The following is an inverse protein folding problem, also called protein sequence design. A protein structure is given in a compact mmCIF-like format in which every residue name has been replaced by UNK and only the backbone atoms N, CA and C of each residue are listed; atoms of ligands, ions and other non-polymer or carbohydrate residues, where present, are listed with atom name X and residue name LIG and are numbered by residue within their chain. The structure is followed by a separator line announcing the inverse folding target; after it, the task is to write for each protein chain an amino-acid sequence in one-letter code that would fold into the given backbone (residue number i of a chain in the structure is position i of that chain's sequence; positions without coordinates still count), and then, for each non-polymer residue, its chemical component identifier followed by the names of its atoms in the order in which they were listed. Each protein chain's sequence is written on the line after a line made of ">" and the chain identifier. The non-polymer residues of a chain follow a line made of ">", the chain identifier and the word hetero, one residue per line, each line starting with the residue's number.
data_IF_183866694994
#
_entry.id   IF_183866694994
#
_cell.length_a   1.000
_cell.length_b   1.000
_cell.length_c   1.000
_cell.angle_alpha   90.00
_cell.angle_beta   90.00
_cell.angle_gamma   90.00
#
_symmetry.space_group_name_H-M   'P 1'
#
loop_
_entity.id
_entity.type
_entity.pdbx_description
1 polymer ?
#
# COMPACT_ATOMS: atom_id res chain seq x y z
N UNK A 1 30.51 -6.07 0.04
CA UNK A 1 31.29 -7.52 0.67
C UNK A 1 30.50 -8.83 -0.22
N UNK A 2 31.23 -9.69 -0.23
CA UNK A 2 30.31 -11.03 -1.04
C UNK A 2 29.83 -11.73 0.33
N UNK A 3 28.89 -12.45 0.27
CA UNK A 3 27.96 -13.19 0.68
C UNK A 3 28.93 -14.55 1.70
N UNK A 4 29.26 -14.85 2.52
CA UNK A 4 30.17 -16.36 3.02
C UNK A 4 29.62 -17.24 2.60
N UNK A 5 28.20 -17.54 2.69
CA UNK A 5 27.62 -18.77 2.53
C UNK A 5 27.73 -19.23 0.83
N UNK A 6 27.46 -18.05 -0.01
CA UNK A 6 26.90 -18.24 -1.43
C UNK A 6 28.41 -17.92 -2.75
N UNK A 7 29.08 -17.15 -1.61
CA UNK A 7 29.88 -16.01 -2.29
C UNK A 7 29.83 -14.57 -3.77
N UNK A 8 28.36 -15.05 -3.76
CA UNK A 8 28.11 -13.87 -4.56
C UNK A 8 28.37 -12.50 -3.94
N UNK A 9 28.38 -11.55 -4.89
CA UNK A 9 28.56 -10.24 -4.27
C UNK A 9 27.09 -9.44 -3.46
N UNK A 10 27.42 -9.08 -2.33
CA UNK A 10 26.02 -8.58 -1.37
C UNK A 10 26.19 -7.42 -1.83
N UNK A 11 24.72 -6.98 -1.74
CA UNK A 11 23.86 -6.13 -1.92
C UNK A 11 24.83 -4.71 -1.10
N UNK A 12 25.18 -3.58 -1.63
CA UNK A 12 25.41 -2.43 -1.28
C UNK A 12 24.59 -1.51 -0.54
N UNK A 13 23.17 -1.81 -0.14
CA UNK A 13 22.46 -1.49 0.69
C UNK A 13 22.45 -2.08 2.39
N UNK A 14 23.17 -2.97 2.11
CA UNK A 14 23.50 -3.49 3.60
C UNK A 14 24.53 -2.86 4.56
N UNK A 15 25.33 -2.08 3.96
CA UNK A 15 26.45 -1.21 4.74
C UNK A 15 26.03 0.09 4.67
N UNK A 16 24.82 0.53 4.39
CA UNK A 16 24.06 1.70 4.18
C UNK A 16 23.01 2.07 5.45
N UNK A 17 22.96 3.35 5.98
CA UNK A 17 22.12 3.47 7.30
C UNK A 17 20.90 3.38 6.50
N UNK A 18 19.62 3.29 7.25
CA UNK A 18 18.41 3.21 6.75
C UNK A 18 17.71 3.95 6.49
N UNK A 19 18.05 5.45 6.73
CA UNK A 19 18.01 6.59 5.58
C UNK A 19 17.72 7.10 4.67
N UNK A 20 19.35 5.96 3.87
CA UNK A 20 19.64 6.18 3.01
C UNK A 20 18.52 5.86 1.95
N UNK A 21 18.54 3.73 2.60
CA UNK A 21 17.78 3.25 1.90
C UNK A 21 15.90 3.64 1.61
N UNK A 22 15.77 4.26 2.78
CA UNK A 22 14.35 4.97 2.68
C UNK A 22 14.17 6.01 1.28
N UNK A 23 15.25 7.20 1.10
CA UNK A 23 15.70 8.10 0.42
C UNK A 23 15.42 7.19 -1.20
N UNK A 24 15.97 6.32 -1.31
CA UNK A 24 16.14 5.43 -2.76
C UNK A 24 15.01 4.53 -2.92
N UNK A 25 14.34 4.34 -1.63
CA UNK A 25 12.47 3.58 -1.71
C UNK A 25 11.89 4.94 -2.45
N UNK A 26 12.00 6.03 -2.07
CA UNK A 26 10.63 7.40 -2.33
C UNK A 26 11.36 7.79 -3.85
N UNK A 27 12.65 7.71 -4.07
CA UNK A 27 13.22 7.44 -5.41
C UNK A 27 13.00 6.36 -6.48
N UNK A 28 12.24 5.48 -5.77
CA UNK A 28 11.82 4.39 -6.66
C UNK A 28 12.49 3.73 -7.28
N UNK A 29 13.54 4.05 -6.54
CA UNK A 29 14.79 2.89 -6.95
C UNK A 29 14.46 1.03 -6.76
N UNK A 30 14.44 0.34 -8.06
CA UNK A 30 14.00 -1.23 -8.00
C UNK A 30 15.22 -2.08 -7.18
N UNK A 31 16.54 -1.51 -7.04
CA UNK A 31 17.59 -2.09 -5.87
C UNK A 31 17.26 -2.07 -4.52
N UNK A 32 16.81 -0.62 -4.17
CA UNK A 32 16.89 -0.52 -2.42
C UNK A 32 14.92 -1.59 -2.31
N UNK A 33 13.95 -1.29 -3.20
CA UNK A 33 13.09 -2.57 -2.97
C UNK A 33 13.09 -3.82 -2.95
N UNK A 34 14.02 -4.18 -3.99
CA UNK A 34 14.64 -5.16 -3.49
C UNK A 34 15.18 -5.95 -2.38
N UNK A 35 15.79 -4.96 -2.04
CA UNK A 35 16.72 -5.14 -0.56
C UNK A 35 15.69 -5.11 0.53
N UNK A 36 15.22 -4.26 0.69
CA UNK A 36 13.98 -3.89 1.45
C UNK A 36 13.19 -5.51 1.48
N UNK A 37 12.88 -5.95 0.69
CA UNK A 37 11.64 -6.87 -0.05
C UNK A 37 12.11 -8.51 0.69
N UNK A 38 13.73 -8.59 0.16
CA UNK A 38 14.63 -9.58 -0.14
C UNK A 38 15.30 -10.09 1.02
N UNK A 39 16.40 -8.62 1.28
CA UNK A 39 17.13 -8.61 2.48
C UNK A 39 16.69 -8.61 4.12
N UNK A 40 15.88 -7.37 4.17
CA UNK A 40 15.63 -6.90 5.84
C UNK A 40 14.54 -8.07 5.86
N UNK A 41 13.70 -7.99 4.77
CA UNK A 41 12.34 -8.57 5.56
C UNK A 41 12.38 -9.99 5.57
N UNK A 42 13.42 -10.94 4.98
CA UNK A 42 13.43 -12.34 4.61
C UNK A 42 14.19 -12.88 6.07
N UNK A 43 15.02 -11.90 6.83
CA UNK A 43 16.21 -11.82 7.74
C UNK A 43 15.35 -12.11 9.06
N UNK A 44 14.52 -10.97 9.32
CA UNK A 44 13.66 -10.89 10.71
C UNK A 44 12.40 -11.16 10.64
N UNK A 45 11.56 -12.58 10.14
CA UNK A 45 10.14 -12.91 10.06
C UNK A 45 9.45 -12.37 11.19
N UNK A 46 9.91 -13.05 12.24
CA UNK A 46 9.48 -13.34 13.58
C UNK A 46 9.49 -11.72 14.09
N UNK A 47 9.76 -10.91 14.45
CA UNK A 47 9.76 -10.09 14.74
C UNK A 47 8.95 -8.90 13.89
N UNK A 48 9.05 -9.10 12.78
CA UNK A 48 8.09 -8.00 11.78
C UNK A 48 6.72 -8.34 11.53
N UNK A 49 6.46 -9.31 12.13
CA UNK A 49 5.16 -10.00 12.07
C UNK A 49 4.00 -9.10 12.86
N UNK A 50 4.43 -8.57 13.56
CA UNK A 50 3.89 -7.81 15.05
C UNK A 50 3.40 -6.14 14.23
N UNK A 51 5.11 -5.69 13.59
CA UNK A 51 4.54 -4.65 13.30
C UNK A 51 4.26 -4.52 11.83
N UNK A 52 3.78 -5.62 10.85
CA UNK A 52 2.81 -6.02 9.28
C UNK A 52 1.48 -5.44 10.16
N UNK A 53 1.22 -6.76 11.12
CA UNK A 53 -0.76 -6.03 11.60
C UNK A 53 -0.55 -4.87 12.11
N UNK A 54 0.39 -4.19 12.87
CA UNK A 54 0.25 -2.75 12.90
C UNK A 54 0.35 -1.61 12.10
N UNK A 55 1.22 -1.73 10.89
CA UNK A 55 1.07 -1.17 9.71
C UNK A 55 -0.48 -1.67 9.09
N UNK A 56 -1.09 -2.84 8.88
CA UNK A 56 -2.16 -2.92 8.09
C UNK A 56 -3.19 -2.04 8.83
N UNK A 57 -3.23 -2.01 9.76
CA UNK A 57 -4.16 -1.40 11.11
C UNK A 57 -3.98 0.08 10.55
N UNK A 58 -2.51 0.57 10.40
CA UNK A 58 -2.60 2.03 10.32
C UNK A 58 -2.78 2.58 8.83
N UNK A 59 -2.53 1.64 7.93
CA UNK A 59 -3.44 2.01 6.66
C UNK A 59 -4.59 1.89 6.62
N UNK A 60 -5.36 1.48 7.49
CA UNK A 60 -6.53 1.13 7.62
C UNK A 60 -7.11 2.27 8.27
N UNK A 61 -6.56 2.64 8.95
CA UNK A 61 -7.22 4.43 9.73
C UNK A 61 -6.98 5.27 8.66
N UNK A 62 -5.81 5.30 7.65
CA UNK A 62 -5.45 6.35 7.16
C UNK A 62 -6.74 5.84 5.52
N UNK A 63 -6.52 4.99 5.32
CA UNK A 63 -7.81 5.40 4.40
C UNK A 63 -9.43 5.28 4.76
N UNK A 64 -9.55 5.21 6.24
CA UNK A 64 -10.80 6.04 6.74
C UNK A 64 -10.60 7.17 6.74
N UNK A 65 -9.37 8.11 7.13
CA UNK A 65 -9.44 9.32 7.07
C UNK A 65 -9.27 9.85 5.56
N UNK A 66 -8.94 9.15 4.69
CA UNK A 66 -8.56 9.97 3.34
C UNK A 66 -9.94 9.53 2.68
N UNK A 67 -10.93 8.64 3.28
CA UNK A 67 -12.61 8.61 2.50
C UNK A 67 -13.40 9.92 4.21
N UNK A 68 -13.16 10.42 4.98
CA UNK A 68 -13.41 11.42 5.70
C UNK A 68 -13.15 12.41 4.45
N UNK A 69 -11.85 12.92 4.37
CA UNK A 69 -11.49 14.17 3.60
C UNK A 69 -12.35 14.32 2.20
N UNK A 70 -12.40 13.21 1.50
CA UNK A 70 -13.17 13.29 0.30
C UNK A 70 -14.11 13.24 0.36
N UNK A 71 -15.09 12.96 1.55
CA UNK A 71 -16.44 12.57 1.62
C UNK A 71 -16.99 14.61 2.71
N UNK A 72 -16.18 15.04 2.52
CA UNK A 72 -16.39 16.07 3.44
C UNK A 72 -18.02 16.90 3.02
N UNK A 73 -18.54 16.42 3.89
CA UNK A 73 -20.37 17.52 3.23
C UNK A 73 -20.09 18.47 3.64
N UNK A 74 -20.67 19.19 2.59
CA UNK A 74 -20.46 20.68 2.62
C UNK A 74 -22.04 21.12 2.92
N UNK A 75 -22.86 20.24 3.30
CA UNK A 75 -24.16 20.49 4.02
C UNK A 75 -24.98 19.90 4.95
N UNK A 76 -24.21 19.33 5.96
CA UNK A 76 -25.10 18.20 6.59
C UNK A 76 -24.83 18.47 7.82
N UNK A 77 -23.82 18.81 8.46
CA UNK A 77 -23.79 19.32 9.84
C UNK A 77 -24.59 20.38 10.55
N UNK A 78 -25.61 20.78 9.35
CA UNK A 78 -26.48 21.56 10.02
C UNK A 78 -28.06 21.29 11.19
N UNK A 79 -27.93 20.74 11.78
CA UNK A 79 -28.86 20.69 13.14
C UNK A 79 -29.25 19.28 13.38
N UNK A 80 -28.87 18.66 14.73
CA UNK A 80 -29.79 17.81 15.43
C UNK A 80 -29.68 16.45 14.33
N UNK A 81 -28.51 16.17 14.47
CA UNK A 81 -28.36 14.28 13.63
C UNK A 81 -28.56 13.38 15.27
N UNK A 82 -29.52 12.52 15.40
CA UNK A 82 -29.51 11.36 16.51
C UNK A 82 -28.12 10.58 16.69
N UNK A 83 -27.19 10.73 17.46
CA UNK A 83 -26.77 9.60 17.80
C UNK A 83 -26.94 8.35 16.81
N UNK A 84 -27.99 7.89 16.69
CA UNK A 84 -28.15 6.69 16.11
C UNK A 84 -27.42 6.99 14.71
N UNK A 85 -27.98 8.16 13.78
CA UNK A 85 -27.63 8.37 12.49
C UNK A 85 -25.75 8.88 12.21
N UNK A 86 -25.52 9.36 12.93
CA UNK A 86 -23.74 9.40 13.21
C UNK A 86 -23.73 7.91 13.58
N UNK A 87 -23.73 6.53 14.21
CA UNK A 87 -23.39 5.68 14.36
C UNK A 87 -23.61 4.34 13.00
N UNK A 88 -24.58 5.23 12.01
CA UNK A 88 -24.85 4.33 10.76
C UNK A 88 -23.76 4.75 9.73
N UNK A 89 -23.35 5.86 9.92
CA UNK A 89 -22.68 6.88 8.81
C UNK A 89 -21.39 6.72 8.96
N UNK A 90 -20.50 6.35 10.57
CA UNK A 90 -19.56 5.86 10.72
C UNK A 90 -19.29 4.62 10.48
N UNK A 91 -20.69 3.50 10.49
CA UNK A 91 -20.66 1.95 10.29
C UNK A 91 -20.12 1.80 8.49
N UNK A 92 -21.36 2.57 8.07
CA UNK A 92 -21.29 2.59 6.55
C UNK A 92 -19.74 3.00 5.87
N UNK A 93 -19.15 4.12 6.20
CA UNK A 93 -17.65 4.20 5.73
C UNK A 93 -16.82 3.40 6.01
N UNK A 94 -16.85 2.83 7.49
CA UNK A 94 -16.39 1.82 7.83
C UNK A 94 -16.07 0.41 7.26
N UNK A 95 -17.02 -0.41 6.73
CA UNK A 95 -17.56 -0.60 5.86
C UNK A 95 -17.16 -0.84 4.14
N UNK A 96 -17.26 -0.03 3.87
CA UNK A 96 -16.95 0.29 2.55
C UNK A 96 -15.62 0.82 2.00
N UNK A 97 -14.78 1.39 3.34
CA UNK A 97 -12.93 1.26 3.62
C UNK A 97 -13.01 -0.44 3.52
N UNK A 98 -13.05 -0.91 4.62
CA UNK A 98 -12.76 -2.76 4.70
C UNK A 98 -13.37 -3.38 3.08
N UNK A 99 -14.08 -3.22 2.58
CA UNK A 99 -14.82 -3.66 1.38
C UNK A 99 -14.01 -3.22 0.12
N UNK A 100 -13.24 -1.82 -0.20
CA UNK A 100 -12.25 -1.64 -0.73
C UNK A 100 -11.22 -1.59 -1.16
N UNK A 101 -10.62 -2.06 0.36
CA UNK A 101 -9.31 -2.97 0.26
C UNK A 101 -9.16 -4.04 0.27
N UNK A 102 -10.20 -4.56 0.82
CA UNK A 102 -10.63 -6.21 0.35
C UNK A 102 -10.59 -6.53 -0.98
N UNK A 103 -11.12 -5.68 -2.33
CA UNK A 103 -11.59 -5.56 -3.28
C UNK A 103 -10.05 -5.58 -4.24
N UNK A 104 -9.56 -4.02 -3.73
CA UNK A 104 -8.09 -4.03 -3.66
C UNK A 104 -7.13 -5.36 -3.93
N UNK A 105 -7.17 -6.40 -2.49
CA UNK A 105 -6.38 -7.16 -2.55
C UNK A 105 -6.51 -8.42 -3.35
N UNK A 106 -7.86 -8.92 -3.46
CA UNK A 106 -8.54 -9.85 -4.17
C UNK A 106 -7.79 -9.34 -6.29
N UNK A 107 -8.01 -8.17 -6.10
CA UNK A 107 -7.77 -8.00 -7.69
C UNK A 107 -6.48 -7.86 -8.13
N UNK A 108 -5.56 -7.14 -6.76
CA UNK A 108 -4.43 -7.56 -7.11
C UNK A 108 -3.85 -8.95 -7.28
N UNK A 109 -3.80 -9.47 -6.10
CA UNK A 109 -4.08 -10.94 -6.35
C UNK A 109 -4.29 -11.75 -7.50
N UNK A 110 -5.52 -11.39 -8.17
CA UNK A 110 -5.65 -12.26 -9.11
C UNK A 110 -4.94 -11.50 -10.71
N UNK A 111 -4.39 -10.78 -10.27
CA UNK A 111 -3.53 -9.72 -11.50
C UNK A 111 -2.46 -10.11 -11.50
N UNK A 112 -1.68 -10.32 -9.68
CA UNK A 112 -0.02 -11.51 -9.99
C UNK A 112 -0.35 -12.87 -10.41
N UNK A 113 -1.51 -13.67 -10.16
CA UNK A 113 -1.71 -14.74 -10.76
C UNK A 113 -1.92 -14.76 -12.06
N UNK A 114 -1.74 -13.64 -12.99
CA UNK A 114 -2.16 -13.49 -14.21
C UNK A 114 -0.60 -13.42 -14.62
N UNK A 115 -0.03 -12.75 -14.52
CA UNK A 115 1.33 -12.16 -14.38
C UNK A 115 2.57 -13.47 -14.30
N UNK A 116 2.16 -14.44 -12.67
CA UNK A 116 2.95 -15.49 -12.61
C UNK A 116 2.14 -16.76 -12.78
N UNK A 117 2.50 -17.36 -14.55
CA UNK A 117 2.11 -18.42 -14.72
C UNK A 117 2.57 -19.45 -14.25
N UNK A 118 2.90 -19.77 -12.86
CA UNK A 118 3.49 -20.83 -12.64
C UNK A 118 3.61 -21.14 -10.80
N UNK A 119 2.88 -22.25 -10.30
CA UNK A 119 2.36 -22.38 -9.41
C UNK A 119 3.59 -22.99 -8.07
N UNK A 120 4.11 -21.92 -7.55
CA UNK A 120 4.62 -21.72 -6.46
C UNK A 120 3.37 -20.98 -5.36
N UNK A 121 2.20 -21.53 -5.20
CA UNK A 121 1.20 -21.22 -4.58
C UNK A 121 1.00 -20.74 -3.41
N UNK A 122 1.75 -20.77 -2.33
CA UNK A 122 1.01 -20.11 -1.07
C UNK A 122 2.63 -19.61 0.15
N UNK A 123 3.66 -19.87 -0.41
CA UNK A 123 4.81 -19.23 0.44
C UNK A 123 5.08 -17.94 0.18
N UNK A 124 5.10 -17.37 -1.39
CA UNK A 124 4.75 -16.48 -2.11
C UNK A 124 3.67 -14.94 -1.80
N UNK A 125 2.46 -15.87 -1.47
CA UNK A 125 1.66 -14.79 -0.96
C UNK A 125 1.73 -13.92 0.11
N UNK A 126 2.11 -14.36 1.11
CA UNK A 126 2.55 -13.39 2.30
C UNK A 126 3.50 -12.76 2.37
N UNK A 127 4.75 -13.01 1.25
CA UNK A 127 5.91 -11.92 0.69
C UNK A 127 5.54 -11.02 0.17
N UNK A 128 3.86 -11.65 -1.08
CA UNK A 128 3.19 -10.19 -1.84
C UNK A 128 2.39 -9.44 -1.13
N UNK A 129 1.72 -9.92 -0.15
CA UNK A 129 0.56 -8.87 0.65
C UNK A 129 1.61 -8.10 1.21
N UNK A 130 2.90 -8.83 1.96
CA UNK A 130 4.01 -7.81 2.66
C UNK A 130 4.10 -6.51 1.67
N UNK A 131 4.56 -7.10 0.46
CA UNK A 131 5.03 -6.43 -0.74
C UNK A 131 4.19 -4.73 -0.88
N UNK A 132 2.67 -5.46 -1.09
CA UNK A 132 1.39 -4.72 -1.28
C UNK A 132 1.93 -3.47 0.11
N UNK A 133 1.92 -4.15 1.41
CA UNK A 133 1.72 -3.43 2.64
C UNK A 133 2.71 -2.12 2.59
N UNK A 134 4.32 -2.56 2.60
CA UNK A 134 5.52 -2.00 2.51
C UNK A 134 5.40 -1.23 1.26
N UNK A 135 5.46 -1.43 0.15
CA UNK A 135 5.01 0.05 -1.15
C UNK A 135 4.03 1.05 -0.79
N UNK A 136 2.78 0.50 0.14
CA UNK A 136 1.62 1.71 0.22
C UNK A 136 2.31 2.81 1.51
N UNK A 137 3.71 2.76 1.88
CA UNK A 137 4.08 3.70 2.80
C UNK A 137 3.78 5.12 2.28
N UNK A 138 3.53 5.41 1.07
CA UNK A 138 3.14 7.04 1.19
C UNK A 138 2.06 7.21 1.60
N UNK A 139 0.97 6.55 1.94
CA UNK A 139 -0.56 6.65 2.91
C UNK A 139 -0.28 8.00 3.80
N UNK A 140 1.14 7.19 4.35
CA UNK A 140 1.36 8.17 5.80
C UNK A 140 1.65 9.68 5.78
N UNK A 141 1.77 10.30 4.18
CA UNK A 141 1.63 11.50 3.61
C UNK A 141 0.42 12.25 3.90
N UNK A 142 -0.72 11.35 4.02
CA UNK A 142 -2.14 11.85 4.74
C UNK A 142 -2.44 12.17 6.10
N UNK A 143 -0.91 11.98 6.70
CA UNK A 143 -0.85 12.80 8.18
C UNK A 143 -0.14 14.24 7.81
N UNK A 144 0.15 14.09 7.18
CA UNK A 144 0.43 15.89 7.09
C UNK A 144 -0.58 16.64 6.79
N UNK A 145 -2.52 16.32 5.97
CA UNK A 145 -3.41 16.71 5.66
C UNK A 145 -4.23 16.98 7.43
N UNK A 146 -3.47 16.47 8.60
CA UNK A 146 -3.57 16.89 9.91
C UNK A 146 -3.25 17.45 10.36
N UNK A 147 -1.89 18.31 9.72
CA UNK A 147 -1.38 19.39 10.46
C UNK A 147 -1.59 20.60 9.78
N UNK A 148 -1.78 20.55 8.17
CA UNK A 148 -1.57 21.47 7.21
C UNK A 148 -3.07 21.34 6.67
N UNK A 149 -3.27 22.45 6.14
CA UNK A 149 -4.42 22.54 5.17
C UNK A 149 -3.95 23.05 3.80
N UNK A 150 -4.28 21.98 2.91
CA UNK A 150 -4.00 21.34 1.61
C UNK A 150 -5.55 21.35 0.81
N UNK A 151 -5.15 21.41 -0.64
CA UNK A 151 -6.23 20.89 -1.48
C UNK A 151 -6.25 19.81 -1.44
N UNK A 152 -7.75 19.36 -1.63
CA UNK A 152 -8.24 18.06 -2.10
C UNK A 152 -7.49 16.96 -3.25
N UNK A 153 -6.65 17.76 -3.98
CA UNK A 153 -5.90 17.67 -5.30
C UNK A 153 -4.73 16.48 -4.61
N UNK A 154 -3.90 17.10 -3.60
CA UNK A 154 -3.16 16.43 -3.27
C UNK A 154 -3.13 14.83 -2.24
N UNK A 155 -4.72 14.50 -2.06
CA UNK A 155 -4.87 13.01 -2.13
C UNK A 155 -5.00 11.85 -3.17
N UNK A 156 -5.24 12.77 -4.45
CA UNK A 156 -5.19 12.19 -5.58
C UNK A 156 -3.33 11.54 -6.10
N UNK A 157 -2.97 13.05 -5.61
CA UNK A 157 -1.26 13.15 -5.82
C UNK A 157 -0.79 11.95 -4.83
N UNK A 158 -1.31 11.47 -3.53
CA UNK A 158 -0.66 10.68 -2.66
C UNK A 158 -0.97 9.72 -3.61
N UNK A 159 -2.50 9.22 -3.92
CA UNK A 159 -2.81 7.78 -4.18
C UNK A 159 -1.79 7.62 -5.27
N UNK A 160 -1.68 8.74 -6.36
CA UNK A 160 -0.68 8.02 -7.82
C UNK A 160 0.77 7.64 -7.33
N UNK A 161 1.03 8.27 -5.94
CA UNK A 161 2.28 7.66 -5.64
C UNK A 161 2.70 6.44 -5.11
N UNK A 162 1.26 6.39 -4.29
CA UNK A 162 0.98 4.90 -3.95
C UNK A 162 0.79 3.96 -5.26
N UNK A 163 0.05 4.46 -5.89
CA UNK A 163 -0.12 3.47 -7.55
C UNK A 163 1.39 2.94 -8.13
N UNK A 164 2.53 3.99 -8.21
CA UNK A 164 3.23 4.35 -8.73
C UNK A 164 4.63 2.99 -7.95
N UNK A 165 4.74 3.25 -6.50
CA UNK A 165 5.15 2.58 -5.86
C UNK A 165 4.49 1.48 -5.59
N UNK A 166 3.97 0.70 -5.66
CA UNK A 166 3.32 -0.78 -5.73
C UNK A 166 3.40 -0.85 -6.97
N UNK A 167 3.89 -0.47 -8.01
CA UNK A 167 3.99 -0.97 -9.66
C UNK A 167 5.49 -0.97 -9.53
N UNK A 168 6.48 -0.60 -8.81
CA UNK A 168 7.38 -0.78 -8.73
C UNK A 168 7.97 -2.12 -8.00
N UNK A 169 7.37 -2.21 -6.92
CA UNK A 169 7.27 -3.14 -6.22
C UNK A 169 7.32 -4.66 -6.89
N UNK A 170 5.62 -4.32 -7.62
CA UNK A 170 5.55 -5.63 -7.95
C UNK A 170 6.38 -6.10 -9.22
N UNK A 171 6.58 -5.14 -9.91
CA UNK A 171 7.78 -5.12 -10.84
C UNK A 171 8.88 -6.31 -10.52
N UNK A 172 9.22 -5.75 -9.08
CA UNK A 172 10.48 -6.12 -8.12
C UNK A 172 10.38 -7.55 -8.06
N UNK A 173 8.74 -8.22 -7.93
CA UNK A 173 8.77 -9.88 -7.02
C UNK A 173 8.30 -10.24 -8.12
N UNK A 174 7.86 -9.52 -9.00
CA UNK A 174 7.23 -10.67 -10.43
C UNK A 174 8.29 -10.83 -11.62
N UNK A 175 9.28 -10.06 -11.71
CA UNK A 175 10.16 -9.86 -13.20
C UNK A 175 9.55 -9.83 -14.25
N UNK A 176 8.30 -9.38 -14.19
CA UNK A 176 7.50 -8.82 -14.99
C UNK A 176 7.91 -7.83 -16.08
N UNK A 177 7.37 -7.26 -17.35
CA UNK A 177 7.29 -6.28 -17.90
C UNK A 177 7.11 -4.69 -17.27
N UNK A 178 7.42 -3.84 -17.22
CA UNK A 178 6.65 -2.74 -16.46
C UNK A 178 5.07 -2.10 -16.91
N UNK A 179 4.74 -2.65 -18.46
CA UNK A 179 3.17 -2.22 -18.65
C UNK A 179 2.59 -2.90 -17.87
N UNK A 180 2.61 -4.11 -17.79
CA UNK A 180 2.21 -5.66 -17.20
C UNK A 180 1.96 -4.66 -15.72
N UNK A 181 2.70 -4.94 -15.25
CA UNK A 181 2.63 -4.31 -13.82
C UNK A 181 1.93 -2.93 -13.23
N UNK A 182 2.06 -2.09 -14.25
CA UNK A 182 1.15 -0.09 -14.38
C UNK A 182 0.07 -1.18 -14.64
N UNK A 183 -0.13 -1.76 -15.61
CA UNK A 183 -2.02 -2.24 -15.91
C UNK A 183 -2.26 -3.15 -14.96
N UNK A 184 -1.81 -4.00 -14.04
CA UNK A 184 -2.55 -4.77 -13.09
C UNK A 184 -2.51 -3.99 -12.03
N UNK A 185 -1.40 -3.07 -11.71
CA UNK A 185 -1.89 -1.85 -10.37
C UNK A 185 -3.01 -1.00 -10.46
N UNK A 186 -2.99 -0.02 -11.92
CA UNK A 186 -3.60 0.42 -12.21
C UNK A 186 -5.83 0.05 -12.12
N UNK A 187 -5.58 -1.26 -12.69
CA UNK A 187 -6.74 -2.06 -12.03
C UNK A 187 -7.12 -2.04 -10.99
N UNK A 188 -6.40 -3.10 -10.58
CA UNK A 188 -6.56 -3.12 -8.65
C UNK A 188 -6.95 -1.62 -8.04
N UNK A 189 -6.38 -0.09 -8.00
CA UNK A 189 -6.68 0.50 -7.84
C UNK A 189 -7.67 1.26 -8.14
N UNK A 190 -8.39 1.33 -9.83
CA UNK A 190 -9.37 1.87 -9.85
C UNK A 190 -11.22 0.70 -9.47
N UNK A 191 -10.59 -0.52 -9.56
CA UNK A 191 -11.65 -1.25 -8.55
C UNK A 191 -11.85 -0.96 -7.30
N UNK A 192 -10.67 -0.56 -6.13
CA UNK A 192 -11.18 0.08 -5.10
C UNK A 192 -11.67 1.93 -5.21
N UNK A 193 -11.22 2.45 -6.03
CA UNK A 193 -11.61 3.74 -6.75
C UNK A 193 -13.24 3.76 -6.84
N UNK A 194 -13.60 2.93 -7.49
CA UNK A 194 -14.81 2.89 -7.48
C UNK A 194 -15.87 2.17 -6.77
N UNK A 195 -14.99 1.09 -6.26
CA UNK A 195 -15.96 1.01 -4.65
C UNK A 195 -16.52 2.12 -3.96
N UNK A 196 -15.34 2.85 -3.44
CA UNK A 196 -15.21 3.75 -2.90
C UNK A 196 -16.25 5.02 -2.95
N UNK A 197 -15.91 5.40 -4.37
CA UNK A 197 -17.34 6.14 -4.66
C UNK A 197 -18.70 5.90 -4.93
N UNK A 198 -18.56 4.40 -5.16
CA UNK A 198 -19.97 4.07 -5.41
C UNK A 198 -20.93 4.00 -4.56
N UNK A 199 -20.16 3.93 -2.96
CA UNK A 199 -21.29 3.59 -1.93
C UNK A 199 -20.50 5.26 -0.96
N UNK A 200 -20.32 6.30 -1.87
CA UNK A 200 -19.91 7.83 -1.32
C UNK A 200 -21.80 8.57 -1.11
#
# INVERSE_FOLDING_TARGET
>A
MKCVNCKAVADEYIECELMIVLIDLILHKPKAYRHVLFNVLNHERTHFQGLLWKSLVGFLVLDTYRSLLVKKPEEEWGTSMSISSIFWIYRKMLMDVFLGNYMFLCSFLFAIRSLLKTSAQFSRFRDLLLAVLISSYFKILLTAMMVWEFPPAVIYIIDLFVLSSNTVALKVITKSTMNRCIGACFIAHAIKFCITQAFA
#
